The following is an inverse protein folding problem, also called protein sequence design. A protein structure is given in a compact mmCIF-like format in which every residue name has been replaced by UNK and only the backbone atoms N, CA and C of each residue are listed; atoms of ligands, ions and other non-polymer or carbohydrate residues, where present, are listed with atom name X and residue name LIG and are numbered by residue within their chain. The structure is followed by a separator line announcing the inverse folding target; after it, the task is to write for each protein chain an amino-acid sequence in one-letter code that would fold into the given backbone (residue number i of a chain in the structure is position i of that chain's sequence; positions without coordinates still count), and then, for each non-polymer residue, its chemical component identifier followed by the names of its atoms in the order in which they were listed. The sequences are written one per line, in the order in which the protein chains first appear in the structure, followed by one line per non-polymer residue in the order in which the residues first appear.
data_IF_728727396997
#
_entry.id   IF_728727396997
#
_cell.length_a   1.000
_cell.length_b   1.000
_cell.length_c   1.000
_cell.angle_alpha   90.00
_cell.angle_beta   90.00
_cell.angle_gamma   90.00
#
_symmetry.space_group_name_H-M   'P 1'
#
loop_
_entity.id
_entity.type
_entity.pdbx_description
1 polymer ?
#
# COMPACT_ATOMS: atom_id res chain seq x y z
N UNK A 1 2.46 -6.32 2.45
CA UNK A 1 0.64 -6.11 2.79
C UNK A 1 1.14 -6.25 4.25
N UNK A 2 0.47 -5.56 4.94
CA UNK A 2 -0.11 -5.90 6.72
C UNK A 2 -0.71 -6.47 7.20
N UNK A 3 -1.80 -6.97 6.47
CA UNK A 3 -2.87 -7.92 6.84
C UNK A 3 -4.42 -6.69 7.07
N UNK A 4 -5.16 -7.49 8.01
CA UNK A 4 -6.37 -6.68 8.92
C UNK A 4 -5.83 -6.52 10.10
N UNK A 5 -5.61 -5.36 10.82
CA UNK A 5 -4.85 -4.92 11.68
C UNK A 5 -6.39 -3.99 12.67
N UNK A 6 -6.52 -3.70 14.07
CA UNK A 6 -7.61 -3.12 14.47
C UNK A 6 -7.43 -1.89 14.56
N UNK A 7 -6.82 -0.95 13.73
CA UNK A 7 -6.40 0.58 13.59
C UNK A 7 -7.83 0.97 13.69
N UNK A 8 -7.80 2.46 13.78
CA UNK A 8 -8.43 3.39 13.39
C UNK A 8 -9.20 3.51 12.06
N UNK A 9 -8.62 2.75 10.77
CA UNK A 9 -8.92 2.85 9.70
C UNK A 9 -10.58 3.06 9.13
N UNK A 10 -11.22 1.96 10.03
CA UNK A 10 -12.64 1.53 9.81
C UNK A 10 -13.30 2.06 10.59
N UNK A 11 -13.24 3.09 11.32
CA UNK A 11 -13.71 3.68 12.68
C UNK A 11 -15.08 4.42 12.06
N UNK A 12 -15.62 4.72 11.02
CA UNK A 12 -16.73 5.03 10.55
C UNK A 12 -17.40 3.99 9.32
N UNK A 13 -16.94 3.05 9.09
CA UNK A 13 -17.24 1.56 8.65
C UNK A 13 -19.03 1.76 8.55
N UNK A 14 -19.84 2.40 9.89
CA UNK A 14 -20.76 2.26 10.23
C UNK A 14 -22.15 2.66 9.80
N UNK A 15 -20.98 4.10 8.89
CA UNK A 15 -21.74 5.58 8.46
C UNK A 15 -21.83 5.05 6.71
N UNK A 16 -20.50 4.29 6.48
CA UNK A 16 -19.79 4.35 5.05
C UNK A 16 -20.00 3.26 4.11
N UNK A 17 -20.55 2.07 4.90
CA UNK A 17 -20.43 0.57 4.92
C UNK A 17 -21.84 0.46 4.96
N UNK A 18 -22.22 -0.41 6.13
CA UNK A 18 -23.80 -0.27 6.54
C UNK A 18 -24.22 -0.39 7.98
N UNK A 19 -24.94 -0.03 8.51
CA UNK A 19 -25.19 -0.02 9.99
C UNK A 19 -24.74 -1.14 10.74
N UNK A 20 -23.67 -0.98 11.87
CA UNK A 20 -23.28 -2.25 12.61
C UNK A 20 -21.61 -2.64 11.81
N UNK A 21 -21.54 -2.04 10.79
CA UNK A 21 -19.83 -2.53 10.47
C UNK A 21 -19.02 -2.32 11.41
N UNK A 22 -19.17 -1.36 12.32
CA UNK A 22 -17.84 -1.01 13.31
C UNK A 22 -18.17 -2.08 14.40
N UNK A 23 -18.86 -2.80 14.50
CA UNK A 23 -19.18 -3.60 15.89
C UNK A 23 -19.02 -5.11 15.01
N UNK A 24 -19.01 -5.39 13.89
CA UNK A 24 -18.49 -6.63 13.31
C UNK A 24 -17.19 -6.61 13.26
N UNK A 25 -16.09 -5.78 12.92
CA UNK A 25 -14.82 -5.10 12.84
C UNK A 25 -14.40 -5.42 13.85
N UNK A 26 -14.88 -4.56 15.42
CA UNK A 26 -14.74 -5.54 16.58
C UNK A 26 -14.94 -6.76 17.18
N UNK A 27 -15.96 -7.44 16.84
CA UNK A 27 -16.28 -8.75 17.41
C UNK A 27 -14.97 -9.57 16.40
N UNK A 28 -14.68 -9.52 15.32
CA UNK A 28 -13.94 -9.84 14.57
C UNK A 28 -12.50 -9.67 14.86
N UNK A 29 -11.98 -8.89 15.35
CA UNK A 29 -10.96 -8.55 15.66
C UNK A 29 -10.00 -9.61 16.76
N UNK A 30 -10.57 -9.99 17.43
CA UNK A 30 -9.85 -10.93 18.66
C UNK A 30 -9.76 -12.29 17.83
N UNK A 31 -10.28 -12.71 16.48
CA UNK A 31 -10.39 -13.82 16.22
C UNK A 31 -9.04 -13.95 15.08
N UNK A 32 -9.80 -13.16 13.86
CA UNK A 32 -8.69 -13.06 12.96
C UNK A 32 -7.87 -11.68 12.38
N UNK A 33 -7.45 -10.50 13.23
CA UNK A 33 -6.83 -9.89 12.99
C UNK A 33 -5.45 -9.56 13.82
N UNK A 34 -4.35 -9.09 12.89
CA UNK A 34 -3.01 -9.18 13.70
C UNK A 34 -3.08 -8.07 14.42
N UNK A 35 -2.09 -7.84 15.38
CA UNK A 35 -2.05 -6.74 15.99
C UNK A 35 -0.84 -5.77 15.47
N UNK A 36 -0.48 -4.70 15.57
CA UNK A 36 0.14 -3.77 15.57
C UNK A 36 1.51 -4.15 14.83
N UNK A 37 2.59 -4.71 16.01
CA UNK A 37 3.35 -5.55 15.84
C UNK A 37 3.30 -6.68 14.47
N UNK A 38 2.63 -7.52 14.50
CA UNK A 38 2.50 -8.76 13.98
C UNK A 38 2.11 -8.04 12.02
N UNK A 39 1.34 -6.76 12.21
CA UNK A 39 0.87 -5.72 11.41
C UNK A 39 2.33 -4.90 10.30
N UNK A 40 2.85 -4.65 11.23
CA UNK A 40 4.37 -4.45 10.65
C UNK A 40 5.81 -5.13 10.40
N UNK A 41 5.04 -6.44 10.76
CA UNK A 41 6.43 -6.99 10.45
C UNK A 41 7.36 -7.14 8.54
N UNK A 42 6.19 -7.20 7.91
CA UNK A 42 6.14 -7.65 6.44
C UNK A 42 7.16 -6.18 5.93
N UNK A 43 6.02 -4.78 6.41
CA UNK A 43 7.37 -3.74 5.98
C UNK A 43 8.66 -3.67 6.45
N UNK A 44 8.61 -4.27 7.67
CA UNK A 44 10.32 -4.18 8.46
C UNK A 44 10.95 -5.28 7.76
N UNK A 45 10.72 -5.96 7.17
CA UNK A 45 11.58 -7.12 6.13
C UNK A 45 11.66 -7.11 5.14
N UNK A 46 10.68 -6.10 4.54
CA UNK A 46 11.29 -5.53 3.26
C UNK A 46 12.33 -4.56 3.53
N UNK A 47 12.35 -3.70 4.31
CA UNK A 47 13.39 -1.84 5.25
C UNK A 47 14.76 -2.81 5.24
N UNK A 48 14.54 -4.20 5.99
CA UNK A 48 16.05 -4.42 6.52
C UNK A 48 16.84 -5.92 6.31
N UNK A 49 16.24 -6.95 6.01
CA UNK A 49 16.56 -8.09 5.31
C UNK A 49 17.49 -8.32 4.19
N UNK A 50 18.80 -8.08 4.40
CA UNK A 50 19.71 -8.18 3.64
C UNK A 50 19.34 -9.21 2.52
N UNK A 51 19.09 -10.72 2.95
CA UNK A 51 18.88 -11.47 1.77
C UNK A 51 17.56 -11.09 0.41
N UNK A 52 17.27 -10.18 0.75
CA UNK A 52 15.96 -9.79 -0.13
C UNK A 52 16.09 -8.06 -0.92
N UNK A 53 17.85 -7.55 -0.51
CA UNK A 53 17.71 -6.45 -0.46
C UNK A 53 18.17 -6.00 -1.88
N UNK A 54 18.45 -6.92 -3.06
CA UNK A 54 18.46 -6.83 -4.42
C UNK A 54 17.15 -7.23 -5.35
N UNK A 55 16.09 -7.68 -4.54
CA UNK A 55 15.32 -7.54 -4.98
C UNK A 55 14.20 -6.31 -5.32
N UNK A 56 13.63 -6.63 -6.73
CA UNK A 56 12.88 -5.23 -7.03
C UNK A 56 11.47 -5.54 -8.02
N UNK A 57 10.21 -5.03 -7.60
CA UNK A 57 9.23 -4.89 -8.38
C UNK A 57 7.91 -6.16 -7.91
N UNK A 58 8.37 -6.97 -6.85
CA UNK A 58 7.74 -7.82 -5.99
C UNK A 58 6.88 -7.47 -4.83
N UNK A 59 5.58 -8.30 -4.53
CA UNK A 59 4.92 -8.05 -3.53
C UNK A 59 4.66 -8.89 -2.66
N UNK A 60 5.25 -8.33 -1.78
CA UNK A 60 5.35 -8.70 -0.10
C UNK A 60 4.11 -8.92 0.86
N UNK A 61 3.48 -10.34 1.20
CA UNK A 61 2.67 -10.40 2.13
C UNK A 61 3.27 -11.65 3.12
N UNK A 62 3.41 -11.32 4.94
CA UNK A 62 3.64 -12.31 5.48
C UNK A 62 4.96 -12.27 5.42
N UNK A 63 5.70 -11.89 5.44
CA UNK A 63 7.11 -12.03 4.82
C UNK A 63 7.72 -12.76 3.73
N UNK A 64 6.72 -13.13 3.08
CA UNK A 64 7.26 -13.88 1.65
C UNK A 64 6.16 -12.97 0.26
N UNK A 65 7.26 -13.48 -0.68
CA UNK A 65 6.66 -12.76 -2.29
C UNK A 65 5.18 -13.76 -2.79
N UNK A 66 4.40 -13.18 -2.52
CA UNK A 66 2.80 -13.02 -3.06
C UNK A 66 2.30 -12.66 -4.95
N UNK A 67 1.78 -13.29 -4.98
CA UNK A 67 1.05 -12.90 -6.27
C UNK A 67 -0.22 -11.82 -5.57
N UNK A 68 -0.08 -10.49 -6.32
CA UNK A 68 -1.07 -9.34 -6.12
C UNK A 68 -2.32 -9.32 -6.86
N UNK A 69 -3.32 -8.75 -6.67
CA UNK A 69 -4.47 -8.68 -7.49
C UNK A 69 -4.37 -8.84 -8.79
N UNK A 70 -4.67 -9.42 -9.85
CA UNK A 70 -4.90 -9.77 -10.87
C UNK A 70 -4.42 -8.62 -12.01
N UNK A 71 -5.25 -7.48 -11.83
CA UNK A 71 -5.46 -6.10 -12.31
C UNK A 71 -4.29 -5.29 -11.87
N UNK A 72 -3.73 -5.81 -10.47
CA UNK A 72 -2.24 -5.13 -10.79
C UNK A 72 -1.29 -5.67 -10.97
N UNK A 73 -1.30 -6.76 -11.89
CA UNK A 73 -0.38 -7.30 -12.73
C UNK A 73 -0.70 -6.93 -13.98
N UNK A 74 -1.99 -6.30 -14.39
CA UNK A 74 -2.10 -5.60 -15.92
C UNK A 74 -1.48 -4.64 -16.15
N UNK A 75 -0.37 -4.46 -17.11
CA UNK A 75 1.16 -3.39 -17.24
C UNK A 75 -0.03 -1.54 -17.45
N UNK A 76 -1.21 -2.12 -18.43
CA UNK A 76 -2.32 -0.72 -18.66
C UNK A 76 -2.64 -0.61 -17.36
N UNK A 77 -2.52 -0.90 -16.02
CA UNK A 77 -3.86 0.43 -15.08
C UNK A 77 -2.43 1.30 -14.49
N UNK A 78 -1.39 0.62 -14.12
CA UNK A 78 -0.10 1.16 -13.30
C UNK A 78 0.14 2.51 -14.41
N UNK A 79 0.09 2.05 -15.91
CA UNK A 79 0.45 3.22 -16.58
C UNK A 79 0.06 4.70 -16.66
N UNK A 80 -1.81 4.07 -16.44
CA UNK A 80 -2.66 4.94 -16.47
C UNK A 80 -2.58 5.22 -15.48
N UNK A 81 -2.79 5.40 -14.48
CA UNK A 81 -2.42 5.76 -13.21
C UNK A 81 -1.62 7.10 -13.21
N UNK A 82 -0.49 6.11 -13.17
CA UNK A 82 0.48 7.00 -13.40
C UNK A 82 0.49 8.38 -14.05
N UNK A 83 0.05 8.26 -15.11
CA UNK A 83 -0.49 9.42 -16.31
C UNK A 83 -0.92 9.97 -15.69
N UNK A 84 -2.48 9.89 -15.36
CA UNK A 84 -3.48 10.65 -14.18
C UNK A 84 -3.12 11.52 -13.47
N UNK A 85 -1.99 10.43 -12.78
CA UNK A 85 -1.43 10.94 -11.62
C UNK A 85 -0.62 12.60 -11.78
N UNK A 86 0.31 12.07 -12.41
CA UNK A 86 1.28 12.76 -13.01
C UNK A 86 0.72 14.40 -13.56
N UNK A 87 -0.52 13.93 -14.81
CA UNK A 87 -1.56 14.99 -14.66
C UNK A 87 -2.07 15.92 -13.77
N UNK A 88 -2.80 15.49 -12.84
CA UNK A 88 -3.16 15.92 -11.30
C UNK A 88 -2.41 16.73 -10.87
N UNK A 89 -1.16 16.47 -10.73
CA UNK A 89 0.16 17.13 -10.10
C UNK A 89 0.60 18.18 -10.88
N UNK A 90 0.61 18.42 -12.04
CA UNK A 90 1.03 19.08 -12.69
C UNK A 90 2.77 18.55 -12.86
N UNK A 91 3.15 17.66 -13.16
CA UNK A 91 3.76 16.93 -13.55
C UNK A 91 4.13 16.72 -14.55
N UNK A 92 6.01 16.55 -15.41
CA UNK A 92 5.60 15.40 -16.79
C UNK A 92 6.28 14.15 -16.32
N UNK A 93 5.27 13.20 -16.91
CA UNK A 93 6.14 11.97 -16.65
C UNK A 93 7.37 11.59 -17.59
N UNK A 94 8.59 11.55 -16.56
CA UNK A 94 9.63 11.32 -17.08
C UNK A 94 9.67 10.12 -17.10
N UNK A 95 10.77 9.54 -18.21
CA UNK A 95 11.23 8.32 -18.09
C UNK A 95 12.70 7.78 -17.35
N UNK A 96 13.54 8.84 -16.90
CA UNK A 96 14.52 9.05 -15.87
C UNK A 96 13.55 9.58 -14.41
N UNK A 97 14.02 8.60 -13.28
CA UNK A 97 12.72 8.74 -12.18
C UNK A 97 14.14 10.19 -11.28
N UNK A 98 15.34 10.19 -11.55
CA UNK A 98 16.15 11.07 -10.82
C UNK A 98 15.67 12.58 -10.64
N UNK A 99 15.71 12.73 -12.42
CA UNK A 99 14.71 14.11 -12.60
C UNK A 99 13.48 14.32 -12.42
N UNK A 100 12.68 12.85 -12.37
CA UNK A 100 11.06 13.26 -12.23
C UNK A 100 11.23 14.07 -10.48
N UNK A 101 12.14 13.33 -9.38
CA UNK A 101 12.20 13.55 -7.82
C UNK A 101 12.80 14.91 -7.61
N UNK A 102 13.98 15.11 -8.64
CA UNK A 102 14.04 16.55 -8.23
C UNK A 102 13.17 17.70 -8.62
N UNK A 103 12.05 17.53 -9.48
CA UNK A 103 10.96 18.07 -10.17
C UNK A 103 10.00 17.93 -9.20
N UNK A 104 9.52 17.02 -8.53
CA UNK A 104 8.76 16.86 -7.25
C UNK A 104 9.55 17.66 -5.90
N UNK A 105 10.50 17.53 -6.10
CA UNK A 105 10.88 17.61 -4.71
C UNK A 105 10.93 19.52 -4.53
N UNK A 106 11.32 20.19 -5.75
CA UNK A 106 11.05 21.38 -6.12
C UNK A 106 9.95 22.69 -5.92
N UNK A 107 8.85 21.38 -6.45
CA UNK A 107 7.48 21.95 -6.33
C UNK A 107 7.10 21.89 -4.78
N UNK A 108 7.50 21.13 -3.92
CA UNK A 108 7.00 20.57 -2.47
C UNK A 108 7.62 21.82 -1.41
N UNK A 109 8.56 22.70 -1.93
CA UNK A 109 9.08 23.71 -1.29
C UNK A 109 8.60 25.07 -1.60
#
# INVERSE_FOLDING_TARGET
HPGIIPTKISRYGSSTIFPGTTLCYTLFAQLFYKDAKQGAQTTIYCCIDEEIANETGLYYSNCGVTTPYRKANQHEYPEKLWNASCRLLHLEPEEDFTTFLETVSRQML
#
